data_IF_320581736982
#
_entry.id   IF_320581736982
#
_cell.length_a   1.000
_cell.length_b   1.000
_cell.length_c   1.000
_cell.angle_alpha   90.00
_cell.angle_beta   90.00
_cell.angle_gamma   90.00
#
_symmetry.space_group_name_H-M   'P 1'
#
loop_
_entity.id
_entity.type
_entity.pdbx_description
1 polymer ?
#
# COMPACT_ATOMS: atom_id res chain seq x y z
N UNK A 1 -15.62 3.01 -2.86
CA UNK A 1 -16.84 2.00 -1.83
C UNK A 1 -17.79 3.35 -1.77
N UNK A 2 -19.23 2.42 -1.61
CA UNK A 2 -20.48 3.26 -1.91
C UNK A 2 -20.90 4.29 -0.60
N UNK A 3 -21.40 5.01 -0.62
CA UNK A 3 -21.62 6.07 0.66
C UNK A 3 -22.24 5.05 2.08
N UNK A 4 -23.42 4.36 1.47
CA UNK A 4 -23.96 3.32 2.98
C UNK A 4 -22.20 2.71 3.59
N UNK A 5 -21.53 2.34 2.61
CA UNK A 5 -20.57 1.61 3.45
C UNK A 5 -19.61 2.39 4.34
N UNK A 6 -19.08 3.87 3.55
CA UNK A 6 -18.60 4.50 4.24
C UNK A 6 -18.74 5.21 5.31
N UNK A 7 -20.37 5.52 5.65
CA UNK A 7 -21.09 5.88 6.63
C UNK A 7 -20.95 4.91 7.76
N UNK A 8 -21.44 3.67 7.28
CA UNK A 8 -21.11 2.72 8.09
C UNK A 8 -19.77 2.28 8.96
N UNK A 9 -18.89 2.49 7.79
CA UNK A 9 -17.47 2.05 8.56
C UNK A 9 -16.64 3.73 9.37
N UNK A 10 -17.03 5.15 9.17
CA UNK A 10 -17.19 5.77 10.27
C UNK A 10 -18.24 5.57 11.61
N UNK A 11 -19.31 5.39 11.53
CA UNK A 11 -20.04 5.17 12.54
C UNK A 11 -19.73 3.74 13.45
N UNK A 12 -18.92 3.02 13.01
CA UNK A 12 -18.33 2.01 13.61
C UNK A 12 -17.00 1.94 14.00
N UNK A 13 -16.49 3.22 13.66
CA UNK A 13 -15.10 3.36 13.92
C UNK A 13 -14.49 2.46 15.14
N UNK A 14 -13.31 1.84 15.40
CA UNK A 14 -12.91 0.91 16.40
C UNK A 14 -12.81 1.56 17.33
N UNK A 15 -12.25 0.98 18.78
CA UNK A 15 -11.92 1.87 19.82
C UNK A 15 -9.97 1.97 19.72
N UNK A 16 -9.75 2.89 18.96
CA UNK A 16 -7.96 3.05 18.35
C UNK A 16 -7.31 3.71 19.04
N UNK A 17 -6.02 3.66 19.92
CA UNK A 17 -5.46 4.17 20.43
C UNK A 17 -4.66 4.80 19.43
N UNK A 18 -4.72 6.30 19.60
CA UNK A 18 -4.41 8.17 18.84
C UNK A 18 -2.56 7.44 17.94
N UNK A 19 -2.60 7.42 16.97
CA UNK A 19 -1.37 7.09 16.04
C UNK A 19 -0.18 8.09 16.53
N UNK A 20 0.88 8.00 16.99
CA UNK A 20 1.73 9.23 16.52
C UNK A 20 2.23 9.61 15.51
N UNK A 21 2.21 11.63 15.13
CA UNK A 21 2.11 11.81 14.10
C UNK A 21 3.49 11.55 13.61
N UNK A 22 3.10 10.73 12.29
CA UNK A 22 4.74 10.44 11.07
C UNK A 22 5.32 11.38 11.07
N UNK A 23 6.94 11.62 11.39
CA UNK A 23 7.42 12.51 10.95
C UNK A 23 8.03 11.94 9.41
N UNK A 24 7.83 12.30 8.67
CA UNK A 24 8.14 11.72 6.84
C UNK A 24 9.38 12.78 6.83
N UNK A 25 9.81 11.82 5.93
CA UNK A 25 11.61 12.83 5.09
C UNK A 25 10.76 13.45 3.99
N UNK A 26 11.38 14.18 3.55
CA UNK A 26 11.51 15.28 2.28
C UNK A 26 11.04 14.14 0.98
N UNK A 27 11.91 13.63 1.37
CA UNK A 27 12.01 12.73 0.13
C UNK A 27 10.45 11.56 0.01
N UNK A 28 10.03 11.00 0.99
CA UNK A 28 9.29 10.47 1.26
C UNK A 28 7.77 11.15 0.53
N UNK A 29 7.68 12.16 1.43
CA UNK A 29 6.49 13.49 1.02
C UNK A 29 6.21 13.34 -0.48
N UNK A 30 7.77 13.65 -0.75
CA UNK A 30 7.66 14.22 -2.70
C UNK A 30 7.21 12.64 -2.94
N UNK A 31 7.55 11.53 -2.70
CA UNK A 31 7.09 10.79 -3.64
C UNK A 31 5.36 9.84 -3.31
N UNK A 32 5.28 10.50 -2.49
CA UNK A 32 3.57 10.02 -1.80
C UNK A 32 2.65 11.16 -2.98
N UNK A 33 3.43 12.11 -3.73
CA UNK A 33 2.54 13.20 -4.16
C UNK A 33 2.18 12.54 -6.03
N UNK A 34 3.43 11.15 -6.19
CA UNK A 34 3.39 10.61 -7.54
C UNK A 34 2.95 9.46 -7.35
N UNK A 35 2.22 8.77 -6.50
CA UNK A 35 1.40 7.43 -6.31
C UNK A 35 0.44 7.00 -6.71
N UNK A 36 -0.22 8.20 -7.42
CA UNK A 36 -1.30 8.33 -8.18
C UNK A 36 -0.91 7.72 -9.56
N UNK A 37 -1.02 6.23 -10.08
CA UNK A 37 -0.55 6.06 -11.05
C UNK A 37 -1.40 5.65 -12.46
N UNK A 38 -0.67 5.37 -13.85
CA UNK A 38 -2.11 6.12 -14.67
C UNK A 38 -2.47 4.77 -14.78
N UNK A 39 -3.51 4.78 -15.52
CA UNK A 39 -5.41 4.06 -15.40
C UNK A 39 -4.35 2.78 -16.50
N UNK A 40 -3.54 3.07 -17.30
CA UNK A 40 -2.74 2.12 -18.23
C UNK A 40 -2.24 0.88 -18.11
N UNK A 41 -1.87 1.50 -16.66
CA UNK A 41 -0.53 0.67 -15.79
C UNK A 41 -2.07 -0.94 -15.38
N UNK A 42 -3.40 -0.50 -15.28
CA UNK A 42 -3.90 -1.90 -14.81
C UNK A 42 -3.91 -2.91 -15.86
N UNK A 43 -3.94 -4.01 -15.30
CA UNK A 43 -4.22 -5.21 -16.19
C UNK A 43 -6.07 -4.71 -16.75
N UNK A 44 -7.20 -4.47 -15.87
CA UNK A 44 -8.13 -4.02 -16.13
C UNK A 44 -8.46 -2.83 -16.08
N UNK A 45 -8.60 -1.90 -17.06
CA UNK A 45 -8.78 -0.41 -16.84
C UNK A 45 -9.85 -0.08 -15.97
N UNK A 46 -10.77 -0.87 -15.78
CA UNK A 46 -12.41 -0.95 -14.98
C UNK A 46 -12.32 -1.18 -13.48
N UNK A 47 -11.08 -1.47 -12.93
CA UNK A 47 -10.73 -1.85 -11.32
C UNK A 47 -10.08 -0.53 -11.22
N UNK A 48 -9.45 0.51 -12.05
CA UNK A 48 -8.65 2.08 -11.36
C UNK A 48 -9.78 2.78 -10.25
N UNK A 49 -10.87 2.57 -10.33
CA UNK A 49 -11.56 3.54 -9.24
C UNK A 49 -12.21 2.80 -7.95
N UNK A 50 -11.81 0.76 -8.21
CA UNK A 50 -12.07 0.22 -7.67
C UNK A 50 -11.86 0.37 -6.18
N UNK A 51 -11.79 -1.10 -5.23
CA UNK A 51 -11.44 -0.89 -4.06
C UNK A 51 -10.00 -1.47 -4.04
N UNK A 52 -9.45 -2.27 -4.76
CA UNK A 52 -8.14 -2.23 -4.75
C UNK A 52 -7.73 -1.16 -6.03
N UNK A 53 -8.17 -0.64 -6.46
CA UNK A 53 -7.40 0.40 -7.67
C UNK A 53 -6.58 1.78 -6.52
N UNK A 54 -6.85 2.49 -7.94
CA UNK A 54 -5.46 3.13 -7.37
C UNK A 54 -5.49 4.64 -5.94
N UNK A 55 -6.80 4.24 -5.33
CA UNK A 55 -6.94 4.89 -4.15
C UNK A 55 -6.04 4.00 -3.02
N UNK A 56 -6.49 2.77 -3.08
CA UNK A 56 -5.79 1.47 -2.01
C UNK A 56 -4.47 1.75 -1.79
N UNK A 57 -3.95 1.74 -3.41
CA UNK A 57 -2.70 1.66 -3.51
C UNK A 57 -2.19 2.71 -3.42
N UNK A 58 -2.53 4.16 -3.51
CA UNK A 58 -1.64 5.32 -2.72
C UNK A 58 -1.79 5.51 -1.42
N UNK A 59 -2.70 4.89 -0.40
CA UNK A 59 -3.03 4.90 0.68
C UNK A 59 -1.72 3.75 1.59
N UNK A 60 -1.86 2.73 0.81
CA UNK A 60 -1.04 1.44 1.23
C UNK A 60 0.31 2.38 0.67
N UNK A 61 1.12 2.61 -0.32
CA UNK A 61 2.30 3.50 -0.73
C UNK A 61 2.65 4.44 0.55
N UNK A 62 1.45 4.98 0.76
CA UNK A 62 1.64 6.14 2.28
C UNK A 62 2.04 5.31 3.65
N UNK A 63 1.21 4.58 3.92
CA UNK A 63 1.72 3.74 5.39
C UNK A 63 3.03 2.19 5.37
N UNK A 64 2.92 1.99 4.12
CA UNK A 64 4.59 1.87 3.76
C UNK A 64 5.45 2.62 4.05
N UNK A 65 5.30 3.93 3.56
CA UNK A 65 6.53 5.41 4.01
C UNK A 65 6.46 5.26 5.79
N UNK A 66 5.38 5.25 6.35
CA UNK A 66 4.93 5.35 7.68
C UNK A 66 5.91 4.65 8.07
N UNK A 67 5.81 3.29 8.06
CA UNK A 67 6.45 2.24 8.68
C UNK A 67 7.89 1.88 7.95
N UNK A 68 8.23 2.09 7.83
CA UNK A 68 9.52 2.53 6.81
C UNK A 68 10.52 3.55 7.65
N UNK A 69 9.64 4.62 7.87
CA UNK A 69 10.23 6.15 8.75
C UNK A 69 10.13 5.23 10.29
N UNK A 70 9.15 4.74 10.78
CA UNK A 70 9.32 4.17 11.89
C UNK A 70 10.05 3.01 12.54
N UNK A 71 10.47 2.18 11.41
CA UNK A 71 11.42 1.20 11.64
C UNK A 71 12.99 1.79 11.71
N UNK A 72 13.09 2.89 10.91
CA UNK A 72 14.40 3.99 10.84
C UNK A 72 15.12 3.43 9.11
N UNK A 73 14.40 2.50 8.59
CA UNK A 73 14.73 2.48 6.99
C UNK A 73 15.37 3.51 6.18
N UNK A 74 16.54 3.45 5.44
CA UNK A 74 17.37 4.21 4.41
C UNK A 74 16.65 4.90 3.47
N UNK A 75 16.69 5.62 2.85
CA UNK A 75 15.82 6.57 1.73
C UNK A 75 15.91 5.39 0.38
N UNK A 76 16.87 4.49 0.49
CA UNK A 76 16.82 3.90 -0.74
C UNK A 76 15.67 2.57 -0.64
N UNK A 77 15.69 1.89 0.98
CA UNK A 77 14.28 1.04 1.08
C UNK A 77 13.17 1.60 1.36
N UNK A 78 13.13 2.70 2.00
CA UNK A 78 11.93 3.35 2.13
C UNK A 78 11.25 4.05 0.38
N UNK A 79 12.07 4.16 -0.68
CA UNK A 79 11.61 4.77 -1.56
C UNK A 79 11.29 2.75 -2.55
N UNK A 80 11.54 2.18 -2.54
CA UNK A 80 11.39 0.87 -2.65
C UNK A 80 10.19 0.15 -1.43
N UNK A 81 10.39 0.49 -0.60
CA UNK A 81 8.86 0.43 -0.37
C UNK A 81 8.01 0.75 -0.66
N UNK A 82 7.39 2.61 -0.68
CA UNK A 82 6.72 3.20 -1.99
C UNK A 82 6.53 2.71 -3.12
N UNK A 83 7.75 2.87 -3.60
CA UNK A 83 6.92 2.05 -5.30
C UNK A 83 6.76 0.32 -5.06
N UNK A 84 7.17 0.09 -4.27
CA UNK A 84 6.44 -1.71 -4.44
C UNK A 84 5.10 -1.44 -4.01
N UNK A 85 4.43 -0.79 -2.96
CA UNK A 85 3.24 -0.66 -2.64
C UNK A 85 2.39 0.07 -3.44
N UNK A 86 2.69 1.05 -4.21
CA UNK A 86 2.44 2.07 -5.27
C UNK A 86 1.40 0.68 -6.17
N UNK A 87 2.18 -0.01 -6.59
CA UNK A 87 2.35 -1.30 -7.68
C UNK A 87 2.26 -2.66 -7.77
N UNK A 88 1.67 -2.77 -5.82
CA UNK A 88 1.39 -4.34 -5.85
C UNK A 88 0.30 -5.15 -6.57
N UNK A 89 -0.74 -3.81 -6.83
CA UNK A 89 -2.29 -4.51 -7.10
C UNK A 89 -2.72 -4.02 -8.25
N UNK A 90 -1.56 -3.68 -9.45
CA UNK A 90 -1.89 -2.87 -10.82
C UNK A 90 -2.42 -3.95 -12.14
N UNK A 91 -2.11 -5.26 -11.29
CA UNK A 91 -1.93 -6.93 -11.95
C UNK A 91 -3.32 -7.26 -12.09
N UNK A 92 -4.33 -6.84 -11.21
CA UNK A 92 -5.25 -7.34 -10.49
C UNK A 92 -6.24 -7.45 -12.14
N UNK A 93 -6.90 -8.82 -12.32
CA UNK A 93 -8.18 -9.19 -13.17
C UNK A 93 -9.59 -8.72 -12.22
N UNK A 94 -9.46 -9.22 -11.20
CA UNK A 94 -10.93 -8.91 -10.26
C UNK A 94 -10.78 -8.25 -9.02
N UNK A 95 -12.04 -7.29 -8.37
CA UNK A 95 -11.65 -7.38 -6.80
C UNK A 95 -11.95 -8.18 -6.19
N UNK A 96 -12.00 -9.55 -6.48
CA UNK A 96 -12.01 -10.44 -5.07
C UNK A 96 -10.96 -10.77 -4.98
N UNK A 97 -10.84 -12.48 -4.87
CA UNK A 97 -9.67 -13.30 -4.41
C UNK A 97 -8.92 -13.50 -5.17
N UNK A 98 -8.58 -12.66 -6.25
CA UNK A 98 -8.07 -13.02 -7.17
C UNK A 98 -6.05 -13.06 -7.42
N UNK A 99 -5.71 -14.53 -7.03
CA UNK A 99 -4.95 -15.67 -6.50
C UNK A 99 -3.78 -14.93 -8.02
N UNK A 100 -2.69 -14.97 -6.93
CA UNK A 100 -1.24 -14.53 -8.05
C UNK A 100 -1.39 -13.00 -8.61
N UNK A 101 -2.31 -12.30 -7.97
CA UNK A 101 -2.02 -11.01 -8.50
C UNK A 101 -0.80 -10.48 -8.43
N UNK A 102 -0.21 -10.60 -7.13
CA UNK A 102 1.31 -10.23 -6.81
C UNK A 102 2.45 -10.60 -7.78
N UNK A 103 2.23 -11.89 -8.17
CA UNK A 103 2.98 -12.97 -8.99
C UNK A 103 3.04 -11.65 -10.39
N UNK A 104 1.56 -11.70 -10.76
CA UNK A 104 1.73 -11.08 -12.32
C UNK A 104 2.47 -9.53 -11.89
N UNK A 105 2.04 -8.82 -10.92
CA UNK A 105 2.57 -7.39 -10.36
C UNK A 105 3.58 -7.62 -10.76
N UNK A 106 4.85 -8.55 -9.67
CA UNK A 106 6.25 -8.75 -9.94
C UNK A 106 6.65 -8.84 -11.35
N UNK A 107 6.11 -10.03 -12.08
CA UNK A 107 7.17 -9.46 -13.31
C UNK A 107 6.62 -8.62 -14.21
N UNK A 108 5.25 -8.05 -14.08
CA UNK A 108 4.63 -6.52 -14.88
C UNK A 108 5.77 -5.52 -14.17
N UNK A 109 6.12 -5.37 -13.09
CA UNK A 109 7.59 -4.07 -12.70
C UNK A 109 8.57 -4.51 -13.04
N UNK A 110 9.43 -5.93 -13.20
CA UNK A 110 10.44 -6.18 -13.78
C UNK A 110 10.95 -5.65 -14.97
N UNK A 111 9.53 -5.87 -15.88
CA UNK A 111 9.67 -5.49 -17.42
C UNK A 111 9.08 -4.12 -17.62
N UNK A 112 8.84 -3.42 -16.62
CA UNK A 112 8.55 -1.74 -17.02
C UNK A 112 9.52 -1.18 -16.07
N UNK A 113 10.50 -2.22 -15.34
CA UNK A 113 11.33 -0.92 -13.97
C UNK A 113 11.90 0.46 -14.49
N UNK A 114 12.29 0.52 -15.48
CA UNK A 114 13.13 2.16 -15.89
C UNK A 114 11.78 3.10 -15.86
N UNK A 115 10.17 3.01 -16.82
CA UNK A 115 9.17 3.15 -16.81
C UNK A 115 8.82 3.38 -15.27
N UNK A 116 8.67 2.40 -14.53
CA UNK A 116 8.16 2.58 -13.41
C UNK A 116 8.99 3.36 -12.12
N UNK A 117 10.51 3.59 -12.32
CA UNK A 117 10.90 4.09 -10.92
C UNK A 117 10.98 5.69 -12.33
N UNK A 118 11.41 6.35 -13.36
CA UNK A 118 11.09 7.24 -13.72
C UNK A 118 9.87 8.00 -13.34
N UNK A 119 8.92 7.61 -13.20
CA UNK A 119 7.32 8.03 -12.44
C UNK A 119 7.78 8.95 -11.36
N UNK A 120 8.32 8.22 -10.26
CA UNK A 120 9.07 8.58 -9.11
C UNK A 120 10.02 9.53 -9.04
N UNK A 121 10.52 9.70 -10.37
CA UNK A 121 12.14 10.48 -10.89
C UNK A 121 13.01 9.96 -9.89
N UNK A 122 13.11 8.65 -9.87
CA UNK A 122 14.32 7.72 -9.56
C UNK A 122 14.89 7.26 -10.61
N UNK A 123 15.99 6.30 -10.37
CA UNK A 123 16.75 5.27 -11.05
C UNK A 123 16.65 4.04 -10.72
N UNK A 124 16.01 2.89 -11.86
CA UNK A 124 15.83 1.95 -11.33
C UNK A 124 17.66 1.26 -11.15
N UNK A 125 17.32 0.19 -10.33
CA UNK A 125 18.68 -0.42 -10.25
C UNK A 125 18.33 -1.74 -9.88
N UNK A 126 19.39 -3.24 -10.56
CA UNK A 126 18.57 -4.28 -10.50
C UNK A 126 18.38 -4.88 -8.83
N UNK A 127 18.99 -4.62 -8.31
CA UNK A 127 19.13 -4.45 -6.45
C UNK A 127 17.57 -3.93 -5.81
N UNK A 128 17.24 -2.67 -6.44
CA UNK A 128 16.29 -1.84 -6.10
C UNK A 128 14.80 -2.64 -6.76
N UNK A 129 14.90 -3.52 -8.21
CA UNK A 129 14.17 -4.23 -8.84
C UNK A 129 13.37 -5.54 -8.17
N UNK A 130 14.54 -6.12 -7.65
CA UNK A 130 14.29 -7.42 -7.95
C UNK A 130 13.76 -6.85 -6.10
N UNK A 131 14.37 -6.28 -5.04
CA UNK A 131 13.39 -5.94 -3.89
C UNK A 131 12.41 -5.83 -3.80
N UNK A 132 11.77 -4.90 -4.78
CA UNK A 132 10.46 -4.34 -4.79
C UNK A 132 9.41 -5.54 -5.34
N UNK A 133 10.11 -6.57 -6.27
CA UNK A 133 9.67 -7.09 -7.18
C UNK A 133 8.97 -8.14 -5.90
N UNK A 134 9.98 -8.80 -5.34
CA UNK A 134 9.82 -9.92 -4.35
C UNK A 134 8.80 -9.87 -3.07
N UNK A 135 9.12 -8.19 -2.84
CA UNK A 135 8.10 -7.85 -1.60
C UNK A 135 6.67 -7.54 -2.13
N UNK A 136 6.29 -7.49 -3.76
CA UNK A 136 5.06 -7.60 -4.48
C UNK A 136 4.54 -9.07 -4.36
N UNK A 137 5.55 -9.86 -4.90
CA UNK A 137 5.09 -11.36 -5.54
C UNK A 137 4.72 -11.81 -4.37
N UNK A 138 5.13 -11.35 -3.33
CA UNK A 138 5.06 -12.06 -1.70
C UNK A 138 3.85 -11.46 -1.16
N UNK A 139 3.53 -10.56 -1.17
CA UNK A 139 2.65 -9.86 -0.40
C UNK A 139 0.70 -10.52 0.00
N UNK A 140 0.73 -10.96 -1.08
CA UNK A 140 -0.43 -12.12 -1.01
C UNK A 140 -0.20 -13.34 -0.44
N UNK A 141 0.65 -13.86 -0.21
CA UNK A 141 1.13 -15.34 0.08
C UNK A 141 1.36 -15.35 1.58
N UNK A 142 0.56 -15.78 2.39
CA UNK A 142 0.92 -16.22 3.97
C UNK A 142 2.50 -16.61 4.29
N UNK A 143 2.84 -15.93 5.27
CA UNK A 143 4.27 -16.20 5.33
C UNK A 143 4.31 -17.88 5.96
N UNK A 144 3.68 -18.73 6.42
CA UNK A 144 3.71 -20.17 6.70
C UNK A 144 3.65 -21.14 5.17
N UNK A 145 3.36 -20.23 4.17
CA UNK A 145 2.78 -20.83 2.96
C UNK A 145 3.74 -20.65 1.95
N UNK A 146 5.19 -19.81 2.44
CA UNK A 146 6.64 -19.58 1.48
C UNK A 146 7.12 -21.24 0.77
N UNK A 147 7.17 -21.45 -0.31
CA UNK A 147 8.30 -22.48 -0.50
C UNK A 147 9.51 -22.18 -0.07
N UNK A 148 10.61 -23.19 -0.61
CA UNK A 148 11.98 -23.26 0.42
C UNK A 148 12.59 -21.78 -0.81
N UNK A 149 12.15 -21.52 -2.08
CA UNK A 149 12.69 -20.46 -2.79
C UNK A 149 11.94 -18.91 -2.05
N UNK A 150 10.56 -19.07 -1.87
CA UNK A 150 10.28 -18.30 -1.51
C UNK A 150 11.23 -17.34 0.11
N UNK A 151 11.09 -18.30 0.62
CA UNK A 151 11.85 -18.16 1.86
C UNK A 151 12.79 -17.26 1.72
N UNK A 152 13.94 -18.12 0.74
CA UNK A 152 15.47 -17.80 0.43
C UNK A 152 15.18 -16.46 -0.39
N UNK A 153 14.30 -15.70 -0.92
CA UNK A 153 14.04 -14.80 -1.20
C UNK A 153 13.64 -13.71 -0.41
N UNK A 154 12.39 -13.92 0.68
CA UNK A 154 11.83 -13.50 1.76
C UNK A 154 13.22 -12.58 2.50
N UNK A 155 13.83 -13.56 2.80
CA UNK A 155 15.04 -13.32 3.84
C UNK A 155 16.17 -12.60 3.22
N UNK A 156 16.56 -12.36 1.78
CA UNK A 156 17.29 -11.39 1.50
C UNK A 156 16.52 -9.98 1.64
N UNK A 157 15.07 -9.86 1.25
CA UNK A 157 14.11 -8.37 1.32
C UNK A 157 13.38 -8.56 2.24
N UNK A 158 14.23 -9.04 3.25
CA UNK A 158 12.73 -9.21 4.63
C UNK A 158 11.67 -7.98 4.85
N UNK A 159 12.49 -6.82 5.21
CA UNK A 159 12.29 -5.79 5.75
C UNK A 159 11.33 -4.91 5.27
N UNK A 160 11.04 -4.86 3.32
CA UNK A 160 10.67 -4.25 2.54
C UNK A 160 9.56 -5.44 2.10
N UNK A 161 9.47 -6.71 2.50
CA UNK A 161 8.10 -7.93 2.61
C UNK A 161 7.05 -7.65 3.73
N UNK A 162 8.16 -7.20 4.77
CA UNK A 162 7.13 -7.28 6.20
C UNK A 162 6.76 -5.69 6.21
N UNK A 163 7.44 -4.47 5.50
CA UNK A 163 6.15 -3.30 5.72
C UNK A 163 5.70 -3.18 4.30
N UNK A 164 5.97 -3.84 3.06
CA UNK A 164 4.37 -3.99 2.25
C UNK A 164 3.65 -4.61 3.05
N UNK A 165 3.40 -6.07 2.92
CA UNK A 165 2.28 -6.42 3.93
C UNK A 165 1.59 -6.15 4.72
N UNK A 166 2.46 -5.32 5.82
CA UNK A 166 1.55 -4.64 6.71
C UNK A 166 0.91 -3.51 6.11
N UNK A 167 1.47 -3.03 5.40
CA UNK A 167 0.51 -1.57 4.88
C UNK A 167 -0.52 -1.27 4.05
N UNK A 168 -0.43 -2.84 2.87
CA UNK A 168 -1.37 -3.65 2.86
C UNK A 168 -2.54 -3.80 3.93
N UNK A 169 -2.27 -5.19 4.22
CA UNK A 169 -2.87 -5.18 5.82
C UNK A 169 -3.84 -4.10 6.47
N UNK A 170 -2.65 -3.20 6.63
CA UNK A 170 -3.52 -1.67 7.27
C UNK A 170 -4.46 -1.14 6.80
N UNK A 171 -4.11 -1.26 4.90
CA UNK A 171 -5.89 -0.21 4.23
C UNK A 171 -6.65 -1.32 4.55
N UNK A 172 -6.68 -2.45 4.36
CA UNK A 172 -7.16 -3.80 3.75
C UNK A 172 -9.13 -3.60 4.89
N UNK A 173 -9.78 -2.97 4.36
CA UNK A 173 -11.43 -3.27 4.84
C UNK A 173 -12.08 -4.37 4.70
N UNK A 174 -12.06 -5.23 5.55
CA UNK A 174 -12.81 -7.02 5.50
C UNK A 174 -14.34 -6.71 6.04
N UNK A 175 -15.53 -6.15 5.02
CA UNK A 175 -16.70 -6.10 5.27
C UNK A 175 -16.85 -7.46 4.91
N UNK A 176 -18.04 -7.49 5.59
CA UNK A 176 -19.48 -6.73 6.80
C UNK A 176 -18.12 -7.03 7.86
N UNK A 177 -16.99 -7.71 8.29
CA UNK A 177 -16.61 -8.06 9.50
C UNK A 177 -16.36 -6.54 10.59
N UNK A 178 -16.79 -6.67 11.56
CA UNK A 178 -16.51 -5.53 12.78
C UNK A 178 -14.60 -5.74 12.94
N UNK A 179 -14.12 -7.12 12.50
CA UNK A 179 -12.48 -7.02 12.84
C UNK A 179 -11.55 -6.38 11.31
N UNK A 180 -11.41 -5.16 10.92
CA UNK A 180 -11.15 -4.83 9.96
C UNK A 180 -9.44 -5.39 10.00
N UNK A 181 -8.66 -5.47 10.61
CA UNK A 181 -7.51 -6.00 10.70
C UNK A 181 -6.98 -7.26 11.16
N UNK A 182 -6.33 -8.06 9.94
CA UNK A 182 -5.80 -9.08 10.74
C UNK A 182 -5.23 -9.54 11.70
N UNK A 183 -5.40 -10.17 12.73
CA UNK A 183 -4.56 -10.93 13.96
C UNK A 183 -3.35 -10.64 13.80
N UNK A 184 -2.70 -9.82 14.39
CA UNK A 184 -1.41 -9.17 14.59
C UNK A 184 -0.33 -10.37 15.16
N UNK A 185 -0.53 -11.24 15.70
CA UNK A 185 0.35 -12.56 15.34
C UNK A 185 0.89 -13.14 14.23
N UNK A 186 0.15 -12.64 13.09
CA UNK A 186 0.50 -12.95 11.66
C UNK A 186 1.11 -12.11 10.58
N UNK A 187 1.35 -10.51 11.73
CA UNK A 187 2.25 -9.29 11.10
C UNK A 187 3.40 -9.24 11.68
N UNK A 188 4.40 -9.13 10.56
CA UNK A 188 5.73 -9.31 11.26
C UNK A 188 6.34 -7.85 11.68
N UNK A 189 5.36 -7.31 11.01
CA UNK A 189 5.99 -5.27 11.52
C UNK A 189 5.53 -4.94 12.51
N UNK A 190 6.77 -4.54 13.11
CA UNK A 190 6.49 -3.84 14.68
C UNK A 190 5.54 -2.88 15.05
N UNK A 191 5.94 -2.21 13.84
CA UNK A 191 4.91 -0.63 14.48
C UNK A 191 3.16 -0.93 13.62
N UNK A 192 2.77 -2.40 13.24
CA UNK A 192 1.59 -2.42 12.43
C UNK A 192 0.03 -2.21 13.42
N UNK A 193 0.53 -2.05 14.60
CA UNK A 193 -0.63 -1.37 15.94
C UNK A 193 -0.35 -0.18 16.00
N UNK A 194 0.60 0.57 16.14
CA UNK A 194 0.79 2.06 16.49
C UNK A 194 -0.29 2.53 14.93
N UNK A 195 0.01 1.99 14.03
CA UNK A 195 -0.32 2.97 13.09
C UNK A 195 -1.78 3.02 12.24
N UNK A 196 -3.03 1.86 12.81
CA UNK A 196 -4.36 1.46 13.01
C UNK A 196 -5.51 3.38 12.61
N UNK A 197 -5.21 3.71 13.46
CA UNK A 197 -6.12 4.91 13.93
C UNK A 197 -5.65 6.14 12.95
N UNK A 198 -4.41 5.95 12.47
CA UNK A 198 -4.32 7.04 10.83
C UNK A 198 -4.67 6.30 10.29
N UNK A 199 -4.30 4.71 9.49
CA UNK A 199 -4.89 4.17 8.77
C UNK A 199 -6.43 4.08 8.48
N UNK A 200 -7.37 4.29 9.56
CA UNK A 200 -8.67 4.51 9.05
C UNK A 200 -9.28 6.30 9.18
N UNK A 201 -8.14 7.11 9.29
CA UNK A 201 -8.47 8.27 9.15
C UNK A 201 -8.12 8.96 7.41
N UNK A 202 -6.86 7.81 7.17
CA UNK A 202 -6.56 8.00 5.45
C UNK A 202 -7.97 7.68 4.81
N UNK A 203 -8.33 6.03 4.82
CA UNK A 203 -9.46 5.41 4.34
C UNK A 203 -10.80 6.66 4.51
N UNK A 204 -11.42 6.79 5.38
CA UNK A 204 -12.36 7.50 6.04
C UNK A 204 -12.04 8.75 5.14
N UNK A 205 -11.35 9.67 4.92
CA UNK A 205 -11.38 11.17 4.71
C UNK A 205 -11.19 10.72 2.87
N UNK A 206 -10.00 9.94 3.09
CA UNK A 206 -10.41 10.00 0.95
C UNK A 206 -11.30 9.18 0.56
N UNK A 207 -12.38 8.12 0.63
CA UNK A 207 -13.26 7.98 0.24
C UNK A 207 -14.37 8.77 0.35
N UNK A 208 -14.45 9.57 1.46
CA UNK A 208 -15.40 10.92 1.23
C UNK A 208 -15.42 11.68 1.01
N UNK A 209 -14.03 12.12 0.35
CA UNK A 209 -13.78 13.27 -0.62
C UNK A 209 -13.90 12.52 -1.97
N UNK A 210 -14.00 11.39 -2.34
CA UNK A 210 -14.53 10.70 -3.59
C UNK A 210 -15.87 10.74 -3.82
N UNK A 211 -16.52 10.50 -2.78
CA UNK A 211 -17.87 10.37 -2.73
C UNK A 211 -18.56 11.60 -2.97
N UNK A 212 -18.05 12.89 -2.41
CA UNK A 212 -17.91 13.95 -2.76
C UNK A 212 -18.04 14.92 -4.13
N UNK A 213 -17.29 13.93 -5.07
CA UNK A 213 -17.30 14.20 -6.15
C UNK A 213 -15.53 14.40 -6.46
N UNK A 214 -14.54 14.37 -5.73
CA UNK A 214 -13.28 14.33 -6.01
C UNK A 214 -12.60 12.73 -6.84
N UNK A 215 -11.62 13.41 -7.96
CA UNK A 215 -11.34 12.19 -8.42
C UNK A 215 -10.39 11.58 -7.74
N UNK A 216 -9.64 10.27 -8.08
CA UNK A 216 -8.96 9.59 -7.10
C UNK A 216 -7.86 9.85 -6.17
N UNK A 217 -6.98 9.94 -7.40
CA UNK A 217 -5.41 10.41 -6.37
C UNK A 217 -6.07 11.84 -6.11
N UNK A 218 -6.64 12.73 -6.20
CA UNK A 218 -6.83 14.10 -5.39
C UNK A 218 -7.62 13.84 -4.22
N UNK A 219 -8.53 13.16 -3.68
CA UNK A 219 -9.19 12.52 -2.77
C UNK A 219 -8.30 11.51 -1.74
N UNK A 220 -7.24 11.18 -2.55
CA UNK A 220 -6.09 10.31 -1.49
C UNK A 220 -5.15 11.82 -1.50
N UNK A 221 -4.65 12.36 -1.98
CA UNK A 221 -3.64 13.67 -1.84
C UNK A 221 -4.60 14.42 -1.24
N UNK A 222 -5.79 14.85 -1.11
CA UNK A 222 -6.58 15.34 0.56
C UNK A 222 -6.27 15.10 1.93
N UNK A 223 -6.48 13.28 1.95
CA UNK A 223 -6.54 12.50 3.01
C UNK A 223 -4.99 12.87 3.72
N UNK A 224 -4.37 12.72 2.50
CA UNK A 224 -2.16 12.80 2.99
C UNK A 224 -2.28 14.28 3.75
N UNK A 225 -2.71 15.25 2.84
CA UNK A 225 -2.49 16.98 3.47
C UNK A 225 -3.13 16.92 5.05
N UNK A 226 -4.41 16.33 4.74
CA UNK A 226 -4.92 16.78 6.19
C UNK A 226 -4.07 16.14 7.47
N UNK A 227 -3.80 14.83 6.90
CA UNK A 227 -2.80 14.39 7.72
C UNK A 227 -1.10 14.83 7.97
N UNK A 228 -0.76 15.64 7.17
CA UNK A 228 0.57 16.38 7.05
C UNK A 228 1.49 15.46 6.90
N UNK A 229 1.19 14.15 5.76
CA UNK A 229 2.03 13.43 4.89
C UNK A 229 2.59 13.75 3.57
N UNK A 230 1.74 14.76 3.01
CA UNK A 230 2.01 14.86 1.65
C UNK A 230 1.71 16.54 1.53
#
# INVERSE_FOLDING_TARGET
MDRATIDWITTNRPDLQPSPQPALRPIAQYLLRRTGLPRDWMAEPRLYDSIHGVRHAMRTAALAAILAEANGLDDADTTTAIVAAAVHDCQRHHDKDDRGHGERAAIWLAANADTVWARFDLTATPRRVTRAATAIRLHDVPYGAFSPDDQADYLRTQIICDVVKAADALDRYRLPKTRWWPNAQHVKEPAFDTFRSLAFDLVSISEKAHLAGAHSPAAVLYALAEKELA
#
